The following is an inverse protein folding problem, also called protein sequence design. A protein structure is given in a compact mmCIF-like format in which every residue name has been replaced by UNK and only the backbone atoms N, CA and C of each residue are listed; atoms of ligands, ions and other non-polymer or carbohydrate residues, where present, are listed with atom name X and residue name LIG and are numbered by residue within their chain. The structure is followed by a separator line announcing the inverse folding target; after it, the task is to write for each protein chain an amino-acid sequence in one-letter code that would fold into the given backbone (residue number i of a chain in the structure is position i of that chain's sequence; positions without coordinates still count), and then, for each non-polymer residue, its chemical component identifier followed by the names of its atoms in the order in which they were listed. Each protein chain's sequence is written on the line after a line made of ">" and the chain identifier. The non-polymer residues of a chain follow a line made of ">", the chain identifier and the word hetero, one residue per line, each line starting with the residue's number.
data_IF_994685354297
#
_entry.id   IF_994685354297
#
_cell.length_a   1.000
_cell.length_b   1.000
_cell.length_c   1.000
_cell.angle_alpha   90.00
_cell.angle_beta   90.00
_cell.angle_gamma   90.00
#
_symmetry.space_group_name_H-M   'P 1'
#
loop_
_entity.id
_entity.type
_entity.pdbx_description
1 polymer ?
#
# COMPACT_ATOMS: atom_id res chain seq x y z
N UNK A 1 36.90 -53.41 -14.52
CA UNK A 1 36.86 -51.97 -14.54
C UNK A 1 35.52 -51.68 -14.79
N UNK A 2 34.43 -51.24 -14.04
CA UNK A 2 33.21 -50.95 -14.49
C UNK A 2 32.84 -49.76 -15.02
N UNK A 3 32.60 -49.22 -16.12
CA UNK A 3 32.52 -48.02 -17.04
C UNK A 3 30.72 -47.54 -16.06
N UNK A 4 30.70 -47.08 -15.28
CA UNK A 4 29.58 -46.52 -15.18
C UNK A 4 28.80 -45.24 -15.65
N UNK A 5 27.97 -45.53 -16.67
CA UNK A 5 27.56 -44.49 -17.69
C UNK A 5 25.89 -43.52 -17.48
N UNK A 6 26.24 -42.35 -16.88
CA UNK A 6 25.43 -41.80 -16.67
C UNK A 6 24.34 -41.17 -17.43
N UNK A 7 23.27 -41.00 -17.37
CA UNK A 7 22.73 -40.98 -18.83
C UNK A 7 22.30 -39.14 -18.70
N UNK A 8 22.18 -38.51 -19.22
CA UNK A 8 22.47 -36.68 -19.95
C UNK A 8 21.12 -36.49 -19.62
N UNK A 9 20.52 -35.91 -19.11
CA UNK A 9 19.20 -34.90 -19.19
C UNK A 9 19.54 -33.88 -20.01
N UNK A 10 18.63 -34.05 -21.29
CA UNK A 10 18.71 -32.83 -22.34
C UNK A 10 17.34 -31.66 -21.44
N UNK A 11 17.70 -30.77 -21.19
CA UNK A 11 17.05 -29.86 -20.59
C UNK A 11 16.19 -29.30 -21.53
N UNK A 12 14.95 -29.14 -22.41
CA UNK A 12 14.52 -27.96 -23.27
C UNK A 12 14.65 -26.69 -22.55
N UNK A 13 15.28 -25.99 -23.19
CA UNK A 13 15.08 -24.56 -22.95
C UNK A 13 14.12 -24.04 -24.22
N UNK A 14 12.91 -23.67 -23.63
CA UNK A 14 12.04 -23.31 -24.42
C UNK A 14 11.58 -21.40 -24.44
N UNK A 15 12.67 -20.85 -25.26
CA UNK A 15 12.69 -19.35 -25.32
C UNK A 15 11.40 -18.49 -25.82
N UNK A 16 10.88 -18.06 -25.17
CA UNK A 16 9.78 -16.97 -25.13
C UNK A 16 10.22 -15.99 -25.73
N UNK A 17 10.27 -15.75 -27.11
CA UNK A 17 10.19 -14.33 -27.57
C UNK A 17 8.93 -13.66 -27.33
N UNK A 18 9.49 -12.36 -26.43
CA UNK A 18 8.63 -11.50 -26.24
C UNK A 18 8.46 -10.39 -27.40
N UNK A 19 7.34 -10.20 -28.34
CA UNK A 19 7.69 -9.14 -29.35
C UNK A 19 7.56 -7.66 -28.94
N UNK A 20 8.38 -7.11 -28.94
CA UNK A 20 8.84 -5.30 -28.88
C UNK A 20 7.76 -4.55 -29.57
N UNK A 21 6.53 -4.30 -29.27
CA UNK A 21 6.05 -3.30 -29.82
C UNK A 21 6.54 -2.26 -29.77
N UNK A 22 7.44 -1.96 -30.85
CA UNK A 22 7.75 -0.44 -31.13
C UNK A 22 7.24 0.11 -31.47
N UNK A 23 6.19 1.54 -31.13
CA UNK A 23 5.20 2.66 -31.74
C UNK A 23 5.94 3.85 -31.23
N UNK A 24 6.75 3.94 -32.41
CA UNK A 24 7.60 5.85 -32.25
C UNK A 24 5.98 6.76 -32.35
N UNK A 25 5.77 7.81 -31.34
CA UNK A 25 5.55 8.68 -31.71
C UNK A 25 6.45 10.30 -30.82
N UNK A 26 7.00 10.57 -31.80
CA UNK A 26 7.77 11.95 -31.49
C UNK A 26 6.80 12.67 -31.06
N UNK A 27 6.95 13.22 -29.87
CA UNK A 27 6.38 14.62 -29.90
C UNK A 27 7.02 16.01 -29.19
N UNK A 28 8.28 16.62 -29.69
CA UNK A 28 8.56 17.86 -29.73
C UNK A 28 7.64 18.72 -29.51
N UNK A 29 7.33 19.10 -28.00
CA UNK A 29 7.48 20.50 -27.90
C UNK A 29 7.38 21.05 -26.43
N UNK A 30 7.90 22.03 -26.10
CA UNK A 30 7.73 22.90 -25.04
C UNK A 30 8.60 22.63 -23.58
N UNK A 31 9.80 22.76 -23.63
CA UNK A 31 9.88 23.19 -22.50
C UNK A 31 9.68 24.37 -21.95
N UNK A 32 8.55 24.66 -20.92
CA UNK A 32 8.41 25.55 -20.24
C UNK A 32 8.88 25.88 -18.55
N UNK A 33 9.74 26.79 -18.97
CA UNK A 33 11.08 27.00 -17.77
C UNK A 33 9.70 27.58 -16.44
N UNK A 34 9.77 26.76 -15.62
CA UNK A 34 8.57 27.63 -14.04
C UNK A 34 9.37 28.17 -13.48
N UNK A 35 9.97 29.47 -13.43
CA UNK A 35 10.80 30.14 -12.78
C UNK A 35 9.69 30.24 -11.56
N UNK A 36 10.41 29.89 -10.22
CA UNK A 36 10.06 29.98 -8.85
C UNK A 36 9.91 31.76 -8.40
N UNK A 37 8.41 32.44 -8.62
CA UNK A 37 8.59 33.08 -7.75
C UNK A 37 8.56 33.02 -6.73
N UNK A 38 9.27 34.27 -5.68
CA UNK A 38 9.35 34.23 -3.85
C UNK A 38 8.21 34.55 -3.53
N UNK A 39 7.86 33.97 -2.90
CA UNK A 39 6.97 34.27 -2.10
C UNK A 39 7.22 34.82 -0.73
N UNK A 40 6.87 36.42 -0.98
CA UNK A 40 6.84 37.20 0.55
C UNK A 40 5.89 37.35 1.13
N UNK A 41 7.21 37.18 2.35
CA UNK A 41 6.32 36.62 3.91
C UNK A 41 5.75 37.92 4.43
N UNK A 42 4.42 38.78 4.09
CA UNK A 42 3.48 39.74 4.62
C UNK A 42 3.78 39.12 6.49
N UNK A 43 3.75 40.75 7.24
CA UNK A 43 3.59 40.03 8.01
C UNK A 43 2.11 40.01 9.42
N UNK A 44 2.40 38.68 10.35
CA UNK A 44 1.25 38.17 11.63
C UNK A 44 0.60 39.41 11.95
N UNK A 45 -0.69 39.27 11.34
CA UNK A 45 -1.84 40.39 12.41
C UNK A 45 -2.30 38.88 14.01
N UNK A 46 -2.20 39.81 14.51
CA UNK A 46 -2.57 40.11 16.30
C UNK A 46 -3.43 39.62 15.90
N UNK A 47 -4.49 39.00 16.56
CA UNK A 47 -6.02 38.89 17.00
C UNK A 47 -6.39 38.93 18.50
N UNK A 48 -7.40 39.89 19.06
CA UNK A 48 -7.34 40.16 20.16
C UNK A 48 -8.29 39.03 21.06
N UNK A 49 -7.54 38.54 22.26
CA UNK A 49 -8.81 37.88 23.27
C UNK A 49 -9.95 38.50 23.58
N UNK A 50 -11.23 38.31 22.97
CA UNK A 50 -12.24 38.82 23.84
C UNK A 50 -12.85 37.58 24.63
N UNK A 51 -12.90 38.09 26.20
CA UNK A 51 -13.31 37.12 26.77
C UNK A 51 -14.72 37.27 26.75
N UNK A 52 -15.73 36.83 27.08
CA UNK A 52 -16.94 36.95 27.95
C UNK A 52 -17.96 35.63 28.16
N UNK A 53 -18.78 35.71 29.56
CA UNK A 53 -18.99 34.60 30.33
C UNK A 53 -20.53 34.52 30.50
N UNK A 54 -21.38 34.22 29.98
CA UNK A 54 -22.94 33.72 30.30
C UNK A 54 -22.99 32.56 30.72
N UNK A 55 -23.48 31.73 32.18
CA UNK A 55 -24.46 30.94 32.50
C UNK A 55 -25.98 31.22 32.49
N UNK A 56 -26.32 30.06 32.11
CA UNK A 56 -27.80 30.24 31.49
C UNK A 56 -28.20 28.96 32.01
N UNK A 57 -28.51 28.29 32.84
CA UNK A 57 -29.10 27.04 33.04
C UNK A 57 -31.10 27.12 32.67
N UNK A 58 -31.09 26.50 31.31
CA UNK A 58 -32.58 26.65 31.27
C UNK A 58 -33.08 24.90 31.09
N UNK A 59 -33.52 24.72 32.63
CA UNK A 59 -33.81 23.19 32.45
C UNK A 59 -35.09 23.15 31.16
N UNK A 60 -35.50 22.44 30.37
CA UNK A 60 -36.53 22.15 29.51
C UNK A 60 -36.36 20.58 29.22
N UNK A 61 -37.34 19.92 29.88
CA UNK A 61 -37.91 18.99 29.33
C UNK A 61 -38.30 18.61 28.35
N UNK A 62 -37.55 17.81 26.93
CA UNK A 62 -37.52 17.31 25.84
C UNK A 62 -37.89 15.92 25.73
N UNK A 63 -38.78 15.59 25.50
CA UNK A 63 -39.28 14.56 25.07
C UNK A 63 -38.25 13.82 23.69
N UNK A 64 -37.51 13.16 23.93
CA UNK A 64 -36.51 12.01 23.43
C UNK A 64 -37.38 11.24 22.24
N UNK A 65 -37.51 11.67 21.07
CA UNK A 65 -38.71 11.32 20.05
C UNK A 65 -37.52 9.77 19.74
N UNK A 66 -37.81 8.38 19.43
CA UNK A 66 -36.79 7.82 19.31
C UNK A 66 -37.13 8.02 17.62
N UNK A 67 -35.88 8.88 16.85
CA UNK A 67 -36.04 9.20 15.92
C UNK A 67 -34.99 7.61 15.47
N UNK A 68 -35.10 6.97 14.95
CA UNK A 68 -34.41 6.07 14.15
C UNK A 68 -33.16 6.19 13.70
N UNK A 69 -32.41 6.36 13.60
CA UNK A 69 -31.10 6.88 13.47
C UNK A 69 -30.11 5.68 12.63
N UNK A 70 -30.82 5.62 11.62
CA UNK A 70 -30.54 4.29 11.30
C UNK A 70 -29.93 4.40 9.60
N UNK A 71 -29.54 5.23 9.43
CA UNK A 71 -28.74 5.94 7.84
C UNK A 71 -27.73 6.51 8.07
N UNK A 72 -26.87 6.45 8.61
CA UNK A 72 -25.99 7.43 8.52
C UNK A 72 -24.22 6.63 7.97
N UNK A 73 -24.40 5.06 8.00
CA UNK A 73 -23.25 4.04 7.57
C UNK A 73 -23.73 3.76 6.17
N UNK A 74 -24.88 4.35 5.54
CA UNK A 74 -24.88 3.63 3.89
C UNK A 74 -23.97 4.10 3.18
N UNK A 75 -23.44 5.15 3.54
CA UNK A 75 -22.34 5.80 2.60
C UNK A 75 -20.73 6.23 2.87
N UNK A 76 -20.43 5.32 3.97
CA UNK A 76 -19.07 4.95 4.60
C UNK A 76 -17.62 4.90 3.46
N UNK A 77 -16.96 4.41 3.11
CA UNK A 77 -15.80 3.80 2.26
C UNK A 77 -15.32 2.74 2.80
N UNK A 78 -15.57 1.70 2.53
CA UNK A 78 -14.76 0.10 2.78
C UNK A 78 -13.83 -0.28 1.90
N UNK A 79 -12.40 0.02 2.29
CA UNK A 79 -11.33 -0.56 1.52
C UNK A 79 -11.28 -2.00 2.22
N UNK A 80 -10.57 -2.70 1.38
CA UNK A 80 -9.99 -4.15 1.34
C UNK A 80 -9.11 -4.80 1.20
N UNK A 81 -7.95 -4.99 1.59
CA UNK A 81 -6.99 -5.80 1.27
C UNK A 81 -6.96 -6.80 0.67
N UNK A 82 -6.35 -7.41 -0.17
CA UNK A 82 -6.73 -9.42 -0.70
C UNK A 82 -5.80 -9.72 -1.91
N UNK A 83 -5.23 -10.82 -1.49
CA UNK A 83 -4.61 -11.53 -2.42
C UNK A 83 -3.39 -11.36 -2.91
N UNK A 84 -2.60 -11.46 -1.42
CA UNK A 84 -1.37 -11.18 -0.97
C UNK A 84 -0.48 -12.03 -1.32
N UNK A 85 0.47 -11.73 -2.80
CA UNK A 85 1.37 -12.74 -2.78
C UNK A 85 2.51 -12.84 -2.98
N UNK A 86 3.92 -13.72 -2.99
CA UNK A 86 5.13 -13.35 -3.45
C UNK A 86 5.65 -14.25 -4.21
N UNK A 87 6.28 -13.25 -4.90
CA UNK A 87 6.87 -13.80 -6.23
C UNK A 87 8.56 -13.99 -5.93
N UNK A 88 9.10 -15.01 -5.48
CA UNK A 88 10.45 -15.07 -4.56
C UNK A 88 11.74 -15.36 -5.57
N UNK A 89 11.32 -15.21 -6.76
CA UNK A 89 11.81 -15.41 -8.14
C UNK A 89 12.47 -13.67 -8.32
N UNK A 90 11.55 -13.17 -8.31
CA UNK A 90 11.76 -11.84 -8.53
C UNK A 90 11.59 -10.89 -7.27
N UNK A 91 11.26 -11.58 -5.96
CA UNK A 91 11.70 -10.63 -5.22
C UNK A 91 9.94 -9.42 -4.98
N UNK A 92 9.13 -10.10 -5.91
CA UNK A 92 8.03 -9.32 -5.70
C UNK A 92 6.68 -9.56 -4.83
N UNK A 93 6.28 -8.72 -4.12
CA UNK A 93 5.27 -8.47 -3.03
C UNK A 93 4.32 -8.33 -4.43
N UNK A 94 3.23 -8.97 -4.42
CA UNK A 94 1.61 -8.16 -5.10
C UNK A 94 0.80 -8.35 -4.30
N UNK A 95 -0.35 -7.46 -3.96
CA UNK A 95 -2.04 -7.18 -3.44
C UNK A 95 -2.94 -6.72 -3.97
N UNK A 96 -4.10 -7.01 -3.86
CA UNK A 96 -5.26 -6.36 -4.47
C UNK A 96 -5.73 -5.37 -3.45
N UNK A 97 -5.91 -4.02 -3.46
CA UNK A 97 -6.98 -3.34 -3.23
C UNK A 97 -7.99 -3.25 -3.77
N UNK A 98 -9.03 -2.78 -2.85
CA UNK A 98 -10.81 -2.82 -3.48
C UNK A 98 -11.48 -1.64 -2.66
N UNK A 99 -12.07 -1.29 -2.84
CA UNK A 99 -13.12 -0.41 -2.29
C UNK A 99 -14.59 -0.58 -2.24
N UNK A 100 -14.90 -1.64 -1.39
CA UNK A 100 -16.10 -2.08 -1.44
C UNK A 100 -17.14 -1.11 -1.19
N UNK A 101 -17.32 0.57 -1.36
CA UNK A 101 -18.21 1.10 -0.80
C UNK A 101 -18.82 1.15 -2.66
N UNK A 102 -20.11 1.61 -2.39
CA UNK A 102 -20.75 2.07 -4.09
C UNK A 102 -20.75 3.11 -4.58
N UNK A 103 -20.47 4.23 -4.16
CA UNK A 103 -21.06 5.79 -4.73
C UNK A 103 -19.70 7.12 -4.36
N UNK A 104 -18.26 6.37 -3.60
CA UNK A 104 -17.68 7.12 -3.28
C UNK A 104 -15.99 6.83 -3.76
N UNK A 105 -15.40 7.31 -4.83
CA UNK A 105 -14.14 6.88 -5.35
C UNK A 105 -13.41 7.60 -4.51
N UNK A 106 -12.01 6.66 -3.64
CA UNK A 106 -10.92 7.57 -3.15
C UNK A 106 -9.99 8.01 -3.66
N UNK A 107 -9.02 8.78 -3.25
CA UNK A 107 -8.04 9.40 -4.01
C UNK A 107 -6.75 9.46 -2.95
N UNK A 108 -5.64 9.37 -3.41
CA UNK A 108 -4.23 9.92 -2.37
C UNK A 108 -4.10 8.63 -1.39
N UNK A 109 -4.72 7.45 -1.84
CA UNK A 109 -4.84 6.27 -0.65
C UNK A 109 -3.06 6.21 -0.49
N UNK A 110 -2.61 5.70 0.78
CA UNK A 110 -1.21 5.16 1.17
C UNK A 110 -1.21 4.10 1.44
N UNK A 111 -0.84 3.23 0.99
CA UNK A 111 -0.47 0.84 0.94
C UNK A 111 0.76 0.99 2.38
N UNK A 112 0.83 0.32 2.86
CA UNK A 112 2.21 0.08 3.56
C UNK A 112 2.59 -1.29 3.32
N UNK A 113 3.72 -1.79 2.61
CA UNK A 113 4.12 -3.03 2.72
C UNK A 113 5.14 -3.21 4.17
N UNK A 114 4.82 -4.47 4.92
CA UNK A 114 5.48 -4.68 6.18
C UNK A 114 5.88 -6.34 5.57
N UNK A 115 6.88 -6.64 6.71
CA UNK A 115 7.75 -7.82 6.77
C UNK A 115 7.89 -8.01 8.18
N UNK A 116 7.76 -9.78 8.10
CA UNK A 116 8.20 -9.84 9.39
C UNK A 116 9.33 -11.06 9.89
N UNK A 117 10.20 -11.50 10.28
CA UNK A 117 11.12 -12.88 10.16
C UNK A 117 11.06 -13.09 11.64
N UNK A 118 11.95 -14.35 12.04
CA UNK A 118 11.63 -15.08 13.24
C UNK A 118 12.66 -14.40 14.30
N UNK A 119 13.10 -13.34 14.03
CA UNK A 119 13.87 -12.91 15.28
C UNK A 119 13.59 -10.68 15.66
N UNK A 120 12.44 -10.40 14.37
CA UNK A 120 12.67 -9.30 14.26
C UNK A 120 11.32 -8.64 13.60
N UNK A 121 10.75 -7.94 15.11
CA UNK A 121 9.53 -7.42 14.66
C UNK A 121 9.03 -7.03 13.47
N UNK A 122 7.78 -6.56 13.36
CA UNK A 122 7.50 -5.87 12.23
C UNK A 122 8.52 -4.70 11.37
N UNK A 123 9.17 -4.98 10.14
CA UNK A 123 10.10 -3.65 9.51
C UNK A 123 9.10 -3.68 8.19
N UNK A 124 8.76 -2.26 7.95
CA UNK A 124 8.62 -1.10 6.80
C UNK A 124 9.79 -1.88 5.67
N UNK A 125 8.72 -1.87 4.29
CA UNK A 125 9.51 -2.62 3.34
C UNK A 125 9.35 -1.40 2.53
N UNK A 126 8.07 -0.54 2.30
CA UNK A 126 7.80 0.32 1.27
C UNK A 126 6.40 0.82 1.46
N UNK A 127 6.46 2.56 1.62
CA UNK A 127 4.98 2.42 1.02
C UNK A 127 4.74 3.39 -0.34
N UNK A 128 3.44 2.95 -0.82
CA UNK A 128 2.92 2.97 -1.98
C UNK A 128 1.66 3.93 -2.06
N UNK A 129 1.45 5.02 -2.85
CA UNK A 129 0.54 5.71 -3.23
C UNK A 129 -0.69 4.98 -4.36
N UNK A 130 -2.07 5.36 -3.85
CA UNK A 130 -2.86 5.05 -4.60
C UNK A 130 -3.81 6.29 -5.22
N UNK A 131 -3.05 6.91 -6.25
CA UNK A 131 -3.84 8.30 -6.84
C UNK A 131 -5.53 8.06 -6.83
N UNK A 132 -6.26 7.17 -7.39
CA UNK A 132 -7.71 6.79 -7.55
C UNK A 132 -7.78 5.39 -7.34
N UNK A 133 -9.04 5.17 -6.83
CA UNK A 133 -9.44 3.93 -6.19
C UNK A 133 -10.83 4.14 -6.36
N UNK A 134 -11.33 3.89 -7.74
CA UNK A 134 -13.23 3.61 -7.83
C UNK A 134 -13.94 2.71 -6.61
N UNK A 135 -14.86 2.95 -6.65
CA UNK A 135 -15.88 2.43 -6.27
C UNK A 135 -16.80 1.09 -6.79
N UNK A 136 -16.67 -0.05 -6.12
CA UNK A 136 -17.87 -1.03 -6.23
C UNK A 136 -16.36 -2.38 -6.12
N UNK A 137 -17.03 -3.49 -6.03
CA UNK A 137 -16.12 -4.52 -5.61
C UNK A 137 -15.09 -5.31 -6.73
N UNK A 138 -15.59 -4.66 -8.20
CA UNK A 138 -15.26 -4.95 -9.40
C UNK A 138 -14.01 -4.40 -9.60
N UNK A 139 -13.53 -2.94 -9.36
CA UNK A 139 -12.32 -1.74 -9.11
C UNK A 139 -11.45 -2.26 -8.41
N UNK A 140 -10.87 -3.61 -8.34
CA UNK A 140 -9.95 -3.91 -7.47
C UNK A 140 -8.45 -3.40 -8.45
N UNK A 141 -7.33 -2.59 -7.99
CA UNK A 141 -6.21 -2.70 -8.48
C UNK A 141 -5.01 -3.37 -7.69
N UNK A 142 -4.54 -3.40 -8.43
CA UNK A 142 -2.83 -4.77 -7.73
C UNK A 142 -2.23 -4.07 -7.70
N UNK A 143 -1.19 -3.62 -6.16
CA UNK A 143 -0.23 -2.73 -6.08
C UNK A 143 1.52 -3.58 -6.14
N UNK A 144 2.33 -3.57 -6.79
CA UNK A 144 3.37 -4.29 -6.56
C UNK A 144 4.65 -3.67 -5.59
N UNK A 145 5.38 -4.35 -4.61
CA UNK A 145 6.42 -3.73 -4.10
C UNK A 145 7.66 -4.63 -4.34
N UNK A 146 9.01 -4.41 -4.21
CA UNK A 146 9.99 -4.87 -4.25
C UNK A 146 10.50 -5.45 -2.91
N UNK A 147 10.93 -6.31 -2.54
CA UNK A 147 10.75 -6.85 -1.46
C UNK A 147 12.96 -6.70 -1.14
N UNK A 148 13.42 -6.23 -0.27
CA UNK A 148 14.97 -6.26 -0.26
C UNK A 148 15.21 -7.80 -0.12
N UNK A 149 16.19 -8.12 -0.82
CA UNK A 149 16.62 -9.50 -1.73
C UNK A 149 17.86 -10.50 -0.16
N UNK A 150 18.22 -9.32 0.98
CA UNK A 150 18.89 -9.79 2.01
C UNK A 150 18.02 -10.37 3.35
N UNK A 151 16.62 -10.26 3.36
CA UNK A 151 15.81 -10.53 4.23
C UNK A 151 15.52 -11.82 4.19
N UNK A 152 15.39 -12.44 5.17
CA UNK A 152 13.97 -14.08 4.84
C UNK A 152 12.71 -13.43 5.55
N UNK A 153 11.55 -13.39 4.84
CA UNK A 153 10.38 -13.08 4.93
C UNK A 153 9.67 -14.23 5.50
N UNK A 154 8.89 -14.21 6.68
CA UNK A 154 8.14 -15.47 7.16
C UNK A 154 6.58 -15.13 6.73
N UNK A 155 6.27 -13.49 7.14
CA UNK A 155 5.40 -13.18 7.19
C UNK A 155 5.90 -11.86 6.32
N UNK A 156 4.49 -11.67 5.63
CA UNK A 156 4.15 -10.42 4.55
C UNK A 156 2.72 -9.73 5.16
N UNK A 157 2.75 -8.19 5.50
CA UNK A 157 1.71 -7.77 5.61
C UNK A 157 1.75 -6.31 5.05
N UNK A 158 0.40 -6.18 4.51
CA UNK A 158 0.04 -5.33 3.32
C UNK A 158 -1.38 -4.50 4.21
N UNK A 159 -1.10 -3.60 4.17
CA UNK A 159 -2.27 -2.22 4.86
C UNK A 159 -2.45 -0.73 4.18
N UNK A 160 -3.89 -0.98 4.16
CA UNK A 160 -4.18 0.17 2.83
C UNK A 160 -4.63 1.35 4.04
N UNK A 161 -4.69 2.71 4.43
CA UNK A 161 -4.59 3.03 5.29
C UNK A 161 -4.30 3.16 6.52
N UNK A 162 -2.84 2.85 7.29
CA UNK A 162 -1.93 2.65 8.12
C UNK A 162 -1.90 3.84 9.08
N UNK A 163 -2.26 4.79 8.87
CA UNK A 163 -2.82 6.14 9.44
C UNK A 163 -4.32 6.29 10.10
N UNK A 164 -5.47 5.54 9.82
CA UNK A 164 -6.94 5.62 10.28
C UNK A 164 -6.63 6.96 9.91
N UNK A 165 -6.73 7.21 8.76
CA UNK A 165 -7.25 8.93 8.38
C UNK A 165 -8.63 9.04 7.35
N UNK A 166 -9.06 7.75 6.90
CA UNK A 166 -9.90 7.70 6.24
C UNK A 166 -11.15 6.76 7.53
N UNK A 167 -12.40 7.24 7.70
CA UNK A 167 -13.32 6.89 8.22
C UNK A 167 -14.39 5.50 8.07
N UNK A 168 -13.66 4.46 8.04
CA UNK A 168 -14.83 3.38 6.98
C UNK A 168 -15.70 2.64 7.69
N UNK A 169 -16.20 1.78 7.12
CA UNK A 169 -17.25 0.91 7.49
C UNK A 169 -16.74 -0.13 8.24
N UNK A 170 -15.65 -1.05 7.86
CA UNK A 170 -15.01 -2.05 8.74
C UNK A 170 -13.30 -1.79 8.45
N UNK A 171 -12.87 -1.12 9.67
CA UNK A 171 -11.32 -1.31 9.50
C UNK A 171 -10.27 -2.42 9.60
N UNK A 172 -11.01 -3.76 9.79
CA UNK A 172 -10.77 -4.50 9.80
C UNK A 172 -9.77 -5.44 8.55
N UNK A 173 -10.51 -5.37 7.52
CA UNK A 173 -10.17 -5.72 6.23
C UNK A 173 -9.28 -4.72 5.42
N UNK A 174 -8.94 -3.25 6.16
CA UNK A 174 -7.74 -2.88 5.60
C UNK A 174 -6.20 -3.86 5.98
N UNK A 175 -6.30 -4.97 6.14
CA UNK A 175 -5.07 -5.56 6.27
C UNK A 175 -5.16 -7.10 5.78
N UNK A 176 -3.96 -7.27 5.14
CA UNK A 176 -4.15 -9.17 4.64
C UNK A 176 -2.60 -9.08 4.78
N UNK A 177 -2.48 -10.21 5.09
CA UNK A 177 -1.72 -11.31 5.42
C UNK A 177 -0.99 -12.56 4.74
N UNK A 178 0.03 -12.31 4.81
CA UNK A 178 0.71 -14.07 3.83
C UNK A 178 1.50 -14.42 4.53
N UNK A 179 1.78 -15.58 5.09
CA UNK A 179 2.72 -16.92 5.71
C UNK A 179 3.45 -17.74 4.89
N UNK A 180 4.71 -17.95 4.86
CA UNK A 180 5.52 -18.79 4.64
C UNK A 180 6.27 -19.12 5.05
N UNK A 181 6.36 -20.99 4.51
CA UNK A 181 7.42 -21.67 4.94
C UNK A 181 8.43 -21.53 3.87
N UNK A 182 8.39 -21.13 2.63
CA UNK A 182 9.36 -20.73 1.62
C UNK A 182 10.24 -20.22 1.91
N UNK A 183 11.36 -20.56 2.14
CA UNK A 183 12.60 -19.72 2.62
C UNK A 183 13.16 -19.37 0.85
N UNK A 184 14.00 -18.34 0.24
CA UNK A 184 13.94 -17.14 -0.77
C UNK A 184 15.32 -18.91 -0.83
N UNK A 185 15.69 -18.47 -2.46
CA UNK A 185 16.44 -19.84 -3.00
C UNK A 185 17.95 -19.25 -2.48
N UNK A 186 19.05 -20.27 -1.73
CA UNK A 186 19.90 -20.15 -1.13
C UNK A 186 20.79 -19.63 -2.70
N UNK A 187 20.93 -18.44 -2.38
CA UNK A 187 21.87 -17.65 -3.12
C UNK A 187 22.01 -15.82 -3.37
N UNK A 188 21.30 -15.68 -2.06
CA UNK A 188 21.33 -13.83 -2.54
C UNK A 188 21.69 -13.55 -0.76
N UNK A 189 22.08 -14.62 -0.03
CA UNK A 189 23.18 -13.97 0.90
C UNK A 189 24.90 -14.03 0.71
N UNK A 190 25.09 -12.86 -0.46
CA UNK A 190 26.28 -12.47 -0.59
C UNK A 190 26.53 -12.34 0.98
N UNK A 191 27.12 -13.19 1.80
CA UNK A 191 27.68 -12.37 3.05
C UNK A 191 28.84 -11.42 2.43
N UNK A 192 28.96 -10.27 2.70
CA UNK A 192 29.88 -9.47 2.89
C UNK A 192 30.23 -9.92 3.79
N UNK A 193 31.45 -10.32 3.28
CA UNK A 193 32.62 -10.62 4.16
C UNK A 193 32.48 -9.63 5.91
N UNK A 194 32.44 -10.38 6.57
CA UNK A 194 33.01 -10.00 7.91
C UNK A 194 34.68 -10.01 8.25
N UNK A 195 34.54 -8.33 7.57
CA UNK A 195 36.39 -7.94 7.80
C UNK A 195 35.98 -7.95 9.52
N UNK A 196 36.76 -8.95 9.94
CA UNK A 196 37.19 -9.57 11.10
C UNK A 196 38.80 -8.33 11.08
N UNK A 197 38.63 -6.81 11.64
CA UNK A 197 39.72 -6.51 11.90
C UNK A 197 40.09 -6.82 13.11
#
# INVERSE_FOLDING_TARGET
>A
MKNSIYPIFLISVTLFLTCSNSFGAENKKNAATLTSEAYDSGPSKTVPQNSEKVFGSNDSDSYSTASGDISREEGLPDLMVSDVTIDFENNIITSKVTNLAKTQPLRNLKMTFYCSGQRRGREKICDKFIPCLNCGPDNAITVSAKAKTEQIYRQIEVMVDPEDDIKEKDEKNNCARYETDKLPPPGYLILNELDFD
#
